data_IF_535794192417
#
_entry.id   IF_535794192417
#
_cell.length_a   1.000
_cell.length_b   1.000
_cell.length_c   1.000
_cell.angle_alpha   90.00
_cell.angle_beta   90.00
_cell.angle_gamma   90.00
#
_symmetry.space_group_name_H-M   'P 1'
#
loop_
_entity.id
_entity.type
_entity.pdbx_description
1 polymer ?
#
# COMPACT_ATOMS: atom_id res chain seq x y z
N UNK A 1 -11.43 18.68 10.51
CA UNK A 1 -10.31 18.88 10.05
C UNK A 1 -9.48 17.86 9.41
N UNK A 2 -9.03 17.89 8.32
CA UNK A 2 -8.26 17.05 7.68
C UNK A 2 -6.51 17.07 8.22
N UNK A 3 -6.58 15.35 8.85
CA UNK A 3 -5.17 15.74 9.19
C UNK A 3 -3.85 15.46 8.55
N UNK A 4 -4.13 14.78 7.40
CA UNK A 4 -3.41 13.71 6.22
C UNK A 4 -4.41 13.52 5.00
N UNK A 5 -3.51 13.85 3.55
CA UNK A 5 -3.80 13.48 2.52
C UNK A 5 -3.48 12.70 2.05
N UNK A 6 -4.02 11.70 1.29
CA UNK A 6 -3.18 10.53 0.25
C UNK A 6 -3.46 10.98 -1.41
N UNK A 7 -2.50 10.37 -2.14
CA UNK A 7 -2.07 11.09 -3.48
C UNK A 7 -1.04 9.98 -3.81
N UNK A 8 -1.16 9.84 -4.87
CA UNK A 8 -0.65 8.44 -5.71
C UNK A 8 1.06 8.73 -6.12
N UNK A 9 1.77 8.28 -6.00
CA UNK A 9 3.27 8.40 -6.90
C UNK A 9 3.12 8.86 -7.82
N UNK A 10 4.18 9.01 -8.51
CA UNK A 10 4.34 9.56 -10.04
C UNK A 10 4.64 8.01 -10.17
N UNK A 11 3.64 8.01 -12.01
CA UNK A 11 3.23 6.74 -12.36
C UNK A 11 4.70 5.54 -12.92
N UNK A 12 6.19 6.72 -13.16
CA UNK A 12 7.61 6.45 -12.92
C UNK A 12 8.19 5.91 -11.86
N UNK A 13 7.85 6.36 -10.26
CA UNK A 13 8.23 5.73 -9.56
C UNK A 13 7.28 4.55 -9.31
N UNK A 14 6.50 4.48 -9.51
CA UNK A 14 5.26 3.14 -9.32
C UNK A 14 5.90 2.15 -10.41
N UNK A 15 6.19 2.41 -11.70
CA UNK A 15 6.97 0.89 -12.54
C UNK A 15 8.29 1.36 -12.13
N UNK A 16 9.25 1.74 -11.74
CA UNK A 16 10.59 1.29 -11.12
C UNK A 16 10.18 0.34 -10.28
N UNK A 17 8.80 1.01 -8.58
CA UNK A 17 9.13 0.11 -7.43
C UNK A 17 8.59 -1.47 -7.91
N UNK A 18 7.37 -1.42 -8.70
CA UNK A 18 6.73 -2.88 -9.21
C UNK A 18 7.25 -3.58 -9.88
N UNK A 19 8.48 -3.28 -10.93
CA UNK A 19 9.52 -3.84 -11.51
C UNK A 19 10.51 -4.35 -10.30
N UNK A 20 10.75 -3.97 -9.77
CA UNK A 20 11.60 -4.21 -8.49
C UNK A 20 11.31 -5.69 -7.10
N UNK A 21 9.79 -5.36 -6.76
CA UNK A 21 9.26 -5.70 -6.06
C UNK A 21 7.96 -6.30 -5.69
N UNK A 22 7.34 -6.47 -6.73
CA UNK A 22 5.80 -7.05 -7.16
C UNK A 22 6.30 -8.85 -7.21
N UNK A 23 5.28 -9.22 -7.17
CA UNK A 23 5.78 -10.64 -7.52
C UNK A 23 5.98 -10.72 -8.78
N UNK A 24 6.45 -12.45 -8.79
CA UNK A 24 7.15 -12.57 -10.69
C UNK A 24 5.71 -12.95 -11.64
N UNK A 25 4.82 -12.88 -11.31
CA UNK A 25 3.77 -12.73 -11.66
C UNK A 25 3.42 -11.63 -12.92
N UNK A 26 4.04 -10.12 -11.96
CA UNK A 26 3.97 -8.69 -13.04
C UNK A 26 4.67 -8.78 -14.20
N UNK A 27 6.12 -9.17 -13.62
CA UNK A 27 7.13 -8.80 -14.20
C UNK A 27 7.44 -9.32 -16.23
N UNK A 28 6.22 -9.88 -16.37
CA UNK A 28 6.05 -10.37 -18.06
C UNK A 28 5.00 -9.62 -18.64
N UNK A 29 4.13 -8.16 -17.67
CA UNK A 29 3.28 -7.22 -18.11
C UNK A 29 3.45 -5.77 -18.33
N UNK A 30 4.22 -5.24 -19.23
CA UNK A 30 4.38 -3.79 -18.92
C UNK A 30 3.18 -3.21 -18.89
N UNK A 31 2.48 -3.74 -19.90
CA UNK A 31 1.06 -2.99 -19.95
C UNK A 31 0.45 -3.53 -18.64
N UNK A 32 0.59 -4.14 -17.70
CA UNK A 32 -0.08 -4.66 -16.74
C UNK A 32 0.11 -3.65 -15.41
N UNK A 33 1.64 -2.96 -15.18
CA UNK A 33 2.26 -2.10 -14.54
C UNK A 33 1.38 -1.10 -14.71
N UNK A 34 1.30 -0.78 -15.36
CA UNK A 34 0.37 0.93 -15.78
C UNK A 34 -1.16 0.86 -15.49
N UNK A 35 -1.47 -0.32 -16.62
CA UNK A 35 -3.38 -0.53 -15.83
C UNK A 35 -3.51 -0.69 -14.20
N UNK A 36 -2.37 -1.21 -13.29
CA UNK A 36 -2.83 -1.37 -12.32
C UNK A 36 -3.00 0.16 -11.58
N UNK A 37 -1.79 0.85 -11.83
CA UNK A 37 -1.66 2.39 -11.69
C UNK A 37 -2.88 3.11 -11.68
N UNK A 38 -3.13 2.69 -13.28
CA UNK A 38 -3.98 3.39 -13.56
C UNK A 38 -5.70 3.44 -12.42
N UNK A 39 -5.78 2.05 -11.89
CA UNK A 39 -6.50 1.17 -11.23
C UNK A 39 -6.58 1.28 -9.48
N UNK A 40 -5.52 2.16 -9.28
CA UNK A 40 -5.68 2.58 -7.90
C UNK A 40 -6.20 3.23 -7.25
N UNK A 41 -7.10 2.61 -6.24
CA UNK A 41 -8.27 2.66 -5.42
C UNK A 41 -7.42 3.99 -4.58
N UNK A 42 -8.43 5.01 -4.56
CA UNK A 42 -7.81 5.69 -3.29
C UNK A 42 -8.22 5.48 -1.73
N UNK A 43 -7.46 5.25 -0.77
CA UNK A 43 -7.97 4.87 0.73
C UNK A 43 -9.56 5.68 0.92
N UNK A 44 -10.60 5.07 1.60
CA UNK A 44 -11.74 5.74 1.55
C UNK A 44 -12.07 5.00 2.66
N UNK A 45 -12.61 5.66 3.82
CA UNK A 45 -13.70 4.62 5.12
C UNK A 45 -14.88 3.80 3.96
N UNK A 46 -14.68 2.53 4.94
CA UNK A 46 -15.92 1.72 4.29
C UNK A 46 -17.38 2.01 4.77
N UNK A 47 -17.46 2.67 5.77
CA UNK A 47 -18.61 3.28 6.27
C UNK A 47 -18.44 4.74 6.56
N UNK A 48 -19.79 5.41 7.37
CA UNK A 48 -19.41 6.70 7.80
C UNK A 48 -18.50 6.54 9.15
N UNK A 49 -18.77 5.44 9.92
CA UNK A 49 -17.80 5.60 11.14
C UNK A 49 -16.49 4.60 11.71
N UNK A 50 -16.49 4.00 10.00
CA UNK A 50 -15.36 3.28 10.34
C UNK A 50 -14.02 3.86 10.72
N UNK A 51 -13.31 3.83 11.34
CA UNK A 51 -11.87 4.40 12.03
C UNK A 51 -10.85 4.50 10.81
N UNK A 52 -11.03 3.31 10.49
CA UNK A 52 -9.37 3.19 9.42
C UNK A 52 -10.12 3.57 7.90
N UNK A 53 -8.84 3.55 7.05
CA UNK A 53 -9.26 3.67 5.59
C UNK A 53 -9.01 2.59 5.16
N UNK A 54 -9.83 2.28 3.77
CA UNK A 54 -9.14 0.92 3.14
C UNK A 54 -7.93 1.07 2.30
N UNK A 55 -7.38 0.47 2.69
CA UNK A 55 -5.79 0.71 1.47
C UNK A 55 -5.86 -0.94 0.23
N UNK A 56 -6.34 -0.62 -0.36
CA UNK A 56 -6.17 -1.67 -1.64
C UNK A 56 -4.88 -2.14 -2.34
N UNK A 57 -4.74 -3.55 -2.73
CA UNK A 57 -3.50 -3.77 -3.53
C UNK A 57 -4.05 -3.32 -4.67
N UNK A 58 -3.04 -2.96 -5.44
CA UNK A 58 -3.75 -2.36 -7.00
C UNK A 58 -3.47 -3.84 -7.65
N UNK A 59 -2.54 -4.99 -7.61
CA UNK A 59 -2.50 -6.09 -7.98
C UNK A 59 -3.06 -7.12 -7.39
N UNK A 60 -3.15 -8.23 -8.01
CA UNK A 60 -4.03 -9.57 -7.48
C UNK A 60 -3.08 -10.44 -7.08
N UNK A 61 -2.81 -10.94 -5.86
CA UNK A 61 -2.09 -11.89 -5.64
C UNK A 61 -2.34 -12.97 -4.94
N UNK A 62 -1.40 -14.13 -4.90
CA UNK A 62 -1.69 -15.47 -4.17
C UNK A 62 -0.53 -15.69 -3.18
N UNK A 63 -0.85 -16.04 -2.25
CA UNK A 63 0.10 -16.39 -0.86
C UNK A 63 -0.22 -17.67 -0.82
N UNK A 64 0.97 -18.61 -0.53
CA UNK A 64 0.82 -20.23 0.01
C UNK A 64 0.87 -19.69 1.51
N UNK A 65 1.06 -21.06 2.28
CA UNK A 65 1.40 -21.11 3.78
C UNK A 65 2.60 -20.13 3.97
N UNK A 66 3.56 -19.54 4.67
CA UNK A 66 4.81 -19.02 4.78
C UNK A 66 5.45 -18.45 3.66
N UNK A 67 4.81 -18.43 2.39
CA UNK A 67 5.16 -16.90 2.09
C UNK A 67 5.01 -15.79 2.14
N UNK A 68 5.46 -14.95 1.42
CA UNK A 68 5.90 -13.21 2.05
C UNK A 68 5.64 -12.49 0.37
N UNK A 69 4.92 -11.67 0.51
CA UNK A 69 5.25 -10.70 -0.70
C UNK A 69 5.29 -9.37 0.12
N UNK A 70 5.90 -8.30 -1.02
CA UNK A 70 5.83 -7.08 -0.86
C UNK A 70 4.89 -6.46 -1.91
N UNK A 71 4.15 -5.40 -1.26
CA UNK A 71 3.21 -4.81 -2.45
C UNK A 71 3.49 -3.20 -2.71
N UNK A 72 3.60 -2.99 -4.04
CA UNK A 72 4.06 -1.45 -3.99
C UNK A 72 2.35 -1.07 -3.52
N UNK A 73 2.33 0.03 -2.81
CA UNK A 73 0.61 0.51 -3.00
C UNK A 73 0.47 1.50 -4.21
N UNK A 74 1.58 2.06 -4.84
CA UNK A 74 1.30 3.24 -5.45
C UNK A 74 1.05 4.70 -4.45
N UNK A 75 0.83 4.55 -3.68
CA UNK A 75 0.46 5.51 -2.78
C UNK A 75 1.06 6.08 -1.37
N UNK A 76 1.24 7.62 -1.31
CA UNK A 76 1.91 8.30 0.10
C UNK A 76 0.85 8.92 0.62
N UNK A 77 1.58 9.55 1.54
CA UNK A 77 0.31 10.26 2.97
C UNK A 77 1.82 11.12 3.20
N UNK A 78 0.77 12.54 3.23
CA UNK A 78 1.12 13.88 3.84
C UNK A 78 0.13 13.80 4.61
N UNK A 79 1.26 13.89 5.99
CA UNK A 79 0.41 14.33 7.41
C UNK A 79 0.35 15.96 8.08
N UNK A 80 -0.07 15.80 8.90
CA UNK A 80 0.60 16.77 9.42
C UNK A 80 1.35 17.35 10.59
N UNK A 81 1.92 17.77 11.71
CA UNK A 81 2.99 17.56 12.53
C UNK A 81 2.03 16.92 13.97
N UNK A 82 3.08 15.85 14.48
CA UNK A 82 2.22 15.09 15.70
C UNK A 82 1.00 14.23 14.97
N UNK A 83 1.15 14.03 14.04
CA UNK A 83 0.63 12.57 13.36
C UNK A 83 1.39 11.24 12.93
N UNK A 84 0.98 10.15 12.72
CA UNK A 84 1.88 9.40 12.36
C UNK A 84 0.71 8.53 11.78
N UNK A 85 0.85 8.05 10.65
CA UNK A 85 -0.15 6.75 10.03
C UNK A 85 0.68 5.55 10.63
N UNK A 86 -0.52 4.70 10.96
CA UNK A 86 -0.40 3.22 11.57
C UNK A 86 -1.43 2.19 10.43
N UNK A 87 -0.74 1.47 9.89
CA UNK A 87 -1.63 0.40 8.74
C UNK A 87 -1.93 -1.08 9.91
N UNK A 88 -2.84 -1.73 9.41
CA UNK A 88 -3.04 -3.23 10.76
C UNK A 88 -3.97 -3.67 9.38
N UNK A 89 -3.60 -5.44 9.16
CA UNK A 89 -4.69 -6.14 8.39
C UNK A 89 -6.03 -6.14 8.90
N UNK A 90 -6.86 -5.88 7.83
CA UNK A 90 -8.52 -6.05 8.26
C UNK A 90 -8.20 -7.64 8.71
N UNK A 91 -9.79 -7.43 9.60
CA UNK A 91 -10.19 -8.28 10.36
C UNK A 91 -10.22 -10.07 9.00
N UNK A 92 -10.52 -9.28 7.85
CA UNK A 92 -11.00 -10.90 6.98
C UNK A 92 -9.94 -11.24 6.32
N UNK A 93 -8.23 -10.09 6.34
CA UNK A 93 -7.58 -11.15 6.02
C UNK A 93 -6.53 -11.73 6.98
N UNK A 94 -6.72 -11.33 8.64
CA UNK A 94 -6.12 -11.64 9.54
C UNK A 94 -6.53 -12.79 9.57
N UNK A 95 -7.82 -12.46 10.31
CA UNK A 95 -8.66 -13.66 10.81
C UNK A 95 -9.31 -15.11 10.17
N UNK A 96 -9.82 -14.59 8.97
CA UNK A 96 -10.25 -15.53 8.15
C UNK A 96 -8.90 -16.07 7.34
N UNK A 97 -8.51 -15.52 6.71
CA UNK A 97 -7.11 -16.09 5.72
C UNK A 97 -5.72 -16.19 6.41
N UNK A 98 -5.23 -15.91 7.62
CA UNK A 98 -4.09 -16.00 8.28
C UNK A 98 -3.38 -14.89 7.95
N UNK A 99 -3.65 -14.06 7.19
CA UNK A 99 -2.16 -13.36 6.69
C UNK A 99 -1.67 -12.08 8.08
N UNK A 100 -0.78 -11.97 8.19
CA UNK A 100 -0.22 -10.71 9.08
C UNK A 100 0.81 -9.98 8.02
N UNK A 101 0.85 -8.40 9.10
CA UNK A 101 2.12 -7.89 8.11
C UNK A 101 3.37 -7.84 8.46
N UNK A 102 4.27 -8.29 7.86
CA UNK A 102 5.53 -9.19 8.04
C UNK A 102 6.32 -8.42 9.57
N UNK A 103 5.61 -6.67 9.72
CA UNK A 103 6.23 -5.58 10.42
C UNK A 103 5.53 -5.71 11.76
N UNK A 104 4.62 -6.74 11.88
CA UNK A 104 3.20 -6.60 12.57
C UNK A 104 2.42 -5.15 12.20
N UNK A 105 2.72 -4.29 13.24
CA UNK A 105 1.92 -2.73 12.49
C UNK A 105 3.23 -2.03 11.31
N UNK A 106 2.48 -1.74 10.40
CA UNK A 106 3.47 -0.80 9.28
C UNK A 106 3.17 0.67 10.06
N UNK A 107 4.21 1.30 10.35
CA UNK A 107 4.51 2.71 11.24
C UNK A 107 5.04 3.40 9.75
N UNK A 108 4.12 4.68 9.01
CA UNK A 108 4.71 5.38 8.68
C UNK A 108 4.85 7.14 9.04
N UNK A 109 5.95 7.30 8.79
CA UNK A 109 6.56 8.90 9.85
C UNK A 109 5.65 10.06 9.07
N UNK A 110 5.43 11.04 9.51
CA UNK A 110 5.75 12.36 8.59
C UNK A 110 6.73 12.60 7.48
N UNK A 111 7.58 12.69 7.72
CA UNK A 111 9.00 12.82 6.87
C UNK A 111 8.69 11.87 5.57
N UNK A 112 8.81 10.84 6.05
CA UNK A 112 8.51 9.70 4.86
C UNK A 112 8.05 10.33 3.32
N UNK A 113 7.07 11.22 3.70
CA UNK A 113 6.39 11.36 2.26
C UNK A 113 7.67 12.52 1.32
N UNK A 114 8.52 12.58 2.21
CA UNK A 114 9.49 13.38 1.02
C UNK A 114 11.02 12.85 1.06
N UNK A 115 10.57 11.19 1.37
CA UNK A 115 12.16 10.36 1.28
C UNK A 115 12.00 10.61 -0.49
N UNK A 116 12.92 9.99 -0.91
CA UNK A 116 13.78 9.64 -2.16
C UNK A 116 12.62 9.05 -3.06
N UNK A 117 11.79 7.79 -2.64
CA UNK A 117 11.25 7.37 -3.52
C UNK A 117 9.63 8.17 -3.21
N UNK A 118 9.91 9.06 -3.49
CA UNK A 118 8.33 10.05 -3.16
C UNK A 118 7.35 9.60 -1.91
N UNK A 119 7.93 9.23 -0.91
CA UNK A 119 6.94 8.38 0.04
C UNK A 119 6.10 7.35 -0.16
N UNK A 120 6.91 6.52 -1.38
CA UNK A 120 5.89 5.31 -1.69
C UNK A 120 5.80 4.05 -0.77
N UNK A 121 4.31 3.82 -0.60
CA UNK A 121 3.96 3.22 0.79
C UNK A 121 3.98 1.43 0.54
N UNK A 122 4.94 0.62 1.23
CA UNK A 122 4.56 -0.94 0.84
C UNK A 122 3.96 -1.51 1.59
N UNK A 123 3.19 -2.63 1.32
CA UNK A 123 2.60 -3.59 2.90
C UNK A 123 3.61 -4.63 2.45
N UNK A 124 4.92 -4.88 3.07
CA UNK A 124 5.09 -6.42 3.46
C UNK A 124 3.88 -7.38 4.51
N UNK A 125 3.01 -8.40 3.34
CA UNK A 125 2.65 -9.45 4.17
C UNK A 125 3.28 -11.01 3.98
#
# INVERSE_FOLDING_TARGET
MKVAKFSKVSLEQFKKDASKKAPNYYKTIEDGIEKAYNNIIMPARSTKHSAGYDIRSPFNFCLLPNESVMIPTGLRCEMFEGYVMMIYPRSSFGIKKGGVLLNTTAIIDRDYAYADNEGHIFLAI
#
